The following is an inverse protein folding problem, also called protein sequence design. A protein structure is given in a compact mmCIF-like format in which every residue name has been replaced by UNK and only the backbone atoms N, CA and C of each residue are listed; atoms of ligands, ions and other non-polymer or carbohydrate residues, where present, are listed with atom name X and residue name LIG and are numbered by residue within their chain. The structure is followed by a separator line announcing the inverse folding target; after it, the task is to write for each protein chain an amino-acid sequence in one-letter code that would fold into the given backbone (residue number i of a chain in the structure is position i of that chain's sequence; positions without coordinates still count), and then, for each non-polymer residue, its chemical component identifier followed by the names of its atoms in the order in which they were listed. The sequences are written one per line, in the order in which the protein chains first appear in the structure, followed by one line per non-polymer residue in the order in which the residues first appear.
data_IF_338214242502
#
_entry.id   IF_338214242502
#
_cell.length_a   1.000
_cell.length_b   1.000
_cell.length_c   1.000
_cell.angle_alpha   90.00
_cell.angle_beta   90.00
_cell.angle_gamma   90.00
#
_symmetry.space_group_name_H-M   'P 1'
#
loop_
_entity.id
_entity.type
_entity.pdbx_description
1 polymer ?
#
# COMPACT_ATOMS: atom_id res chain seq x y z
N UNK A 1 46.28 43.87 -38.10
CA UNK A 1 46.12 42.31 -37.16
C UNK A 1 45.79 42.65 -35.86
N UNK A 2 44.66 41.92 -35.67
CA UNK A 2 43.91 42.41 -34.31
C UNK A 2 43.51 40.52 -34.68
N UNK A 3 43.92 39.88 -33.74
CA UNK A 3 43.49 38.32 -33.43
C UNK A 3 43.08 38.81 -32.21
N UNK A 4 41.16 38.31 -32.93
CA UNK A 4 39.51 38.19 -31.55
C UNK A 4 39.72 36.40 -31.31
N UNK A 5 39.65 36.22 -30.29
CA UNK A 5 39.67 35.13 -29.93
C UNK A 5 38.23 35.27 -29.65
N UNK A 6 37.85 33.98 -30.18
CA UNK A 6 36.97 33.89 -30.54
C UNK A 6 36.11 32.63 -28.96
N UNK A 7 35.67 33.44 -28.24
CA UNK A 7 35.16 32.24 -26.86
C UNK A 7 33.92 31.81 -27.58
N UNK A 8 33.88 30.47 -27.56
CA UNK A 8 32.64 29.56 -27.72
C UNK A 8 32.37 29.38 -26.64
N UNK A 9 31.36 30.42 -25.81
CA UNK A 9 30.16 30.20 -24.69
C UNK A 9 29.23 29.47 -25.44
N UNK A 10 29.47 27.91 -25.04
CA UNK A 10 27.79 27.07 -25.17
C UNK A 10 26.97 27.74 -24.17
N UNK A 11 25.47 28.13 -25.00
CA UNK A 11 24.65 28.63 -24.61
C UNK A 11 24.11 27.54 -23.86
N UNK A 12 24.32 28.08 -22.24
CA UNK A 12 23.13 27.11 -20.98
C UNK A 12 22.12 27.91 -20.88
N UNK A 13 21.13 27.29 -22.37
CA UNK A 13 19.71 27.29 -21.36
C UNK A 13 18.87 26.20 -22.02
N UNK A 14 18.89 25.11 -21.08
CA UNK A 14 17.87 24.04 -21.11
C UNK A 14 16.43 24.76 -20.88
N UNK A 15 15.98 24.95 -22.11
CA UNK A 15 14.58 25.37 -22.46
C UNK A 15 13.99 24.48 -22.32
N UNK A 16 12.72 24.41 -21.55
CA UNK A 16 11.38 23.27 -21.28
C UNK A 16 11.46 23.01 -22.79
N UNK A 17 11.42 21.87 -22.58
CA UNK A 17 10.78 21.45 -24.17
C UNK A 17 9.20 20.67 -23.57
N UNK A 18 8.61 21.53 -24.48
CA UNK A 18 7.34 20.72 -24.40
C UNK A 18 6.84 20.17 -25.83
N UNK A 19 6.29 19.21 -25.34
CA UNK A 19 6.09 18.01 -26.53
C UNK A 19 4.28 17.86 -26.00
N UNK A 20 3.72 17.88 -27.02
CA UNK A 20 2.39 17.78 -27.30
C UNK A 20 1.29 18.66 -26.30
N UNK A 21 1.91 19.90 -25.54
CA UNK A 21 1.42 20.50 -24.46
C UNK A 21 1.87 20.06 -23.03
N UNK A 22 2.60 19.25 -22.82
CA UNK A 22 3.38 19.03 -21.38
C UNK A 22 4.55 19.34 -21.63
N UNK A 23 4.66 19.82 -19.98
CA UNK A 23 6.47 20.58 -19.56
C UNK A 23 6.91 19.33 -19.17
N UNK A 24 8.02 18.99 -20.01
CA UNK A 24 9.32 18.04 -19.47
C UNK A 24 9.54 18.28 -18.17
N UNK A 25 10.27 19.18 -17.50
CA UNK A 25 10.22 19.80 -16.27
C UNK A 25 8.95 19.35 -15.48
N UNK A 26 7.97 19.78 -15.96
CA UNK A 26 7.04 19.35 -14.81
C UNK A 26 6.48 17.55 -14.35
N UNK A 27 6.80 16.85 -15.93
CA UNK A 27 6.40 15.27 -15.91
C UNK A 27 7.65 14.88 -15.31
N UNK A 28 9.05 15.45 -14.85
CA UNK A 28 10.26 14.95 -14.52
C UNK A 28 9.81 15.53 -12.86
N UNK A 29 9.75 16.43 -12.23
CA UNK A 29 9.44 16.29 -10.97
C UNK A 29 8.07 15.39 -10.39
N UNK A 30 7.40 15.22 -11.34
CA UNK A 30 6.23 13.96 -11.27
C UNK A 30 6.74 13.09 -10.64
N UNK A 31 7.74 12.44 -11.61
CA UNK A 31 8.04 11.05 -12.20
C UNK A 31 9.37 11.09 -10.51
N UNK A 32 10.10 11.67 -10.30
CA UNK A 32 10.93 11.74 -9.13
C UNK A 32 9.87 11.68 -7.91
N UNK A 33 9.25 12.26 -7.54
CA UNK A 33 8.13 12.16 -6.72
C UNK A 33 7.80 11.24 -6.45
N UNK A 34 7.34 10.32 -7.43
CA UNK A 34 6.65 9.07 -7.53
C UNK A 34 7.21 7.88 -7.44
N UNK A 35 8.90 8.16 -7.85
CA UNK A 35 9.65 6.86 -7.70
C UNK A 35 10.22 7.12 -6.02
N UNK A 36 10.44 8.31 -4.84
CA UNK A 36 10.64 8.02 -4.20
C UNK A 36 9.73 7.60 -3.18
N UNK A 37 8.60 7.95 -3.41
CA UNK A 37 6.90 7.27 -2.73
C UNK A 37 7.15 5.88 -3.16
N UNK A 38 7.63 5.35 -4.01
CA UNK A 38 7.36 3.61 -4.55
C UNK A 38 8.65 3.27 -3.64
N UNK A 39 9.93 3.86 -3.31
CA UNK A 39 10.93 3.31 -2.88
C UNK A 39 10.58 3.58 -1.17
N UNK A 40 9.95 4.55 -0.87
CA UNK A 40 9.39 4.39 0.79
C UNK A 40 8.76 2.95 0.78
N UNK A 41 7.65 3.30 -0.27
CA UNK A 41 6.66 2.03 0.09
C UNK A 41 7.20 0.25 -0.18
N UNK A 42 8.09 0.34 -0.32
CA UNK A 42 8.65 -0.74 -0.61
C UNK A 42 9.92 -0.96 0.51
N UNK A 43 10.58 0.25 1.49
CA UNK A 43 11.28 -0.32 2.88
C UNK A 43 9.95 -0.40 3.81
N UNK A 44 8.55 -0.03 3.59
CA UNK A 44 7.58 -0.21 4.53
C UNK A 44 7.37 -1.80 3.99
N UNK A 45 6.86 -1.88 3.07
CA UNK A 45 6.57 -3.44 2.84
C UNK A 45 7.34 -4.16 3.68
N UNK A 46 8.67 -3.98 3.09
CA UNK A 46 9.89 -4.81 3.67
C UNK A 46 9.64 -5.32 5.05
N UNK A 47 10.02 -4.05 6.04
CA UNK A 47 9.24 -3.90 7.63
C UNK A 47 8.08 -5.11 7.85
N UNK A 48 7.02 -4.40 7.37
CA UNK A 48 5.59 -5.70 7.26
C UNK A 48 6.20 -7.02 6.89
N UNK A 49 7.05 -7.35 6.39
CA UNK A 49 6.91 -8.97 6.13
C UNK A 49 8.39 -9.14 7.19
N UNK A 50 9.20 -8.17 7.69
CA UNK A 50 9.92 -8.72 8.69
C UNK A 50 9.22 -8.98 10.13
N UNK A 51 8.33 -8.00 10.50
CA UNK A 51 7.03 -7.92 11.38
C UNK A 51 6.05 -10.06 11.30
N UNK A 52 6.04 -10.21 10.22
CA UNK A 52 4.95 -11.20 9.97
C UNK A 52 5.87 -12.26 9.86
N UNK A 53 7.66 -12.27 9.39
CA UNK A 53 8.22 -13.25 9.89
C UNK A 53 8.39 -13.72 11.59
N UNK A 54 8.80 -12.52 11.92
CA UNK A 54 9.25 -12.51 13.84
C UNK A 54 7.74 -13.27 14.22
N UNK A 55 6.22 -12.83 14.25
CA UNK A 55 5.05 -13.22 14.48
C UNK A 55 5.11 -14.51 14.65
N UNK A 56 5.61 -14.90 13.33
CA UNK A 56 5.73 -17.17 12.63
C UNK A 56 6.73 -17.35 13.99
N UNK A 57 8.01 -16.85 13.81
CA UNK A 57 9.53 -17.59 14.49
C UNK A 57 9.00 -17.47 16.17
N UNK A 58 8.01 -16.42 16.77
CA UNK A 58 7.41 -16.80 17.86
C UNK A 58 6.10 -17.51 18.10
N UNK A 59 5.67 -18.34 16.82
CA UNK A 59 4.94 -19.85 16.79
C UNK A 59 3.24 -18.99 16.60
N UNK A 60 3.16 -17.44 16.10
CA UNK A 60 2.04 -17.25 15.84
C UNK A 60 1.10 -17.83 14.53
N UNK A 61 0.32 -17.56 14.37
CA UNK A 61 -0.53 -18.34 12.52
C UNK A 61 -0.47 -16.59 11.99
N UNK A 62 0.20 -16.57 11.12
CA UNK A 62 0.57 -15.35 10.34
C UNK A 62 -0.94 -15.03 9.56
N UNK A 63 -1.62 -16.27 8.85
CA UNK A 63 -3.12 -16.43 8.35
C UNK A 63 -3.93 -15.38 8.82
N UNK A 64 -4.02 -15.95 10.39
CA UNK A 64 -4.97 -15.57 11.14
C UNK A 64 -4.78 -14.04 11.74
N UNK A 65 -3.24 -13.50 11.88
CA UNK A 65 -2.65 -12.25 11.92
C UNK A 65 -3.15 -11.15 10.86
N UNK A 66 -3.48 -11.53 9.70
CA UNK A 66 -3.94 -11.07 8.50
C UNK A 66 -5.27 -10.96 8.63
N UNK A 67 -6.22 -12.14 8.82
CA UNK A 67 -7.65 -11.84 9.23
C UNK A 67 -7.97 -10.90 10.07
N UNK A 68 -7.12 -10.69 11.27
CA UNK A 68 -7.49 -10.34 12.50
C UNK A 68 -6.99 -8.46 12.07
N UNK A 69 -5.85 -8.35 10.94
CA UNK A 69 -5.74 -6.65 10.40
C UNK A 69 -6.76 -6.24 9.77
N UNK A 70 -7.60 -7.60 8.48
CA UNK A 70 -8.48 -6.72 7.91
C UNK A 70 -9.94 -6.33 8.70
N UNK A 71 -9.70 -7.52 9.72
CA UNK A 71 -11.24 -7.06 10.70
C UNK A 71 -11.02 -6.14 11.28
N UNK A 72 -10.21 -5.30 11.53
CA UNK A 72 -9.96 -4.09 12.49
C UNK A 72 -10.09 -2.72 11.49
N UNK A 73 -10.01 -3.03 10.61
CA UNK A 73 -10.19 -1.75 9.33
C UNK A 73 -11.44 -1.96 8.84
N UNK A 74 -12.40 -2.37 9.69
CA UNK A 74 -14.04 -2.25 9.60
C UNK A 74 -13.95 -1.50 10.83
N UNK A 75 -15.64 -0.92 10.41
CA UNK A 75 -16.17 -0.30 11.51
C UNK A 75 -17.03 -1.38 12.25
N UNK A 76 -17.04 -0.77 13.51
CA UNK A 76 -17.91 -1.74 14.50
C UNK A 76 -19.11 -2.39 14.27
N UNK A 77 -19.75 -1.90 13.44
CA UNK A 77 -21.04 -2.25 12.97
C UNK A 77 -21.21 -3.26 11.51
N UNK A 78 -20.45 -2.67 11.00
CA UNK A 78 -20.09 -3.80 9.89
C UNK A 78 -19.72 -4.83 9.95
N UNK A 79 -18.37 -4.70 11.39
CA UNK A 79 -17.67 -5.70 11.69
C UNK A 79 -18.49 -7.00 12.22
N UNK A 80 -19.38 -6.40 13.30
CA UNK A 80 -21.11 -7.34 13.86
C UNK A 80 -21.73 -8.08 13.21
N UNK A 81 -22.17 -7.01 11.83
CA UNK A 81 -23.38 -7.71 10.82
C UNK A 81 -22.80 -8.59 10.27
N UNK A 82 -21.52 -8.05 9.73
CA UNK A 82 -20.66 -9.99 8.96
C UNK A 82 -20.80 -10.58 10.08
N UNK A 83 -20.19 -10.92 11.09
CA UNK A 83 -20.43 -11.95 11.91
C UNK A 83 -21.48 -12.72 12.38
N UNK A 84 -22.31 -11.65 12.56
CA UNK A 84 -24.03 -12.15 12.41
C UNK A 84 -24.56 -13.01 10.99
N UNK A 85 -24.19 -12.82 10.22
CA UNK A 85 -24.47 -13.60 9.39
C UNK A 85 -23.81 -14.51 8.86
N UNK A 86 -22.47 -14.52 9.34
CA UNK A 86 -21.24 -15.91 8.91
C UNK A 86 -21.87 -16.95 10.49
N UNK A 87 -22.27 -16.38 11.51
CA UNK A 87 -22.61 -17.44 12.54
C UNK A 87 -24.49 -17.95 11.90
N UNK A 88 -25.19 -17.34 11.60
CA UNK A 88 -26.31 -17.94 10.72
C UNK A 88 -26.12 -18.85 9.32
N UNK A 89 -25.13 -18.49 9.14
CA UNK A 89 -24.36 -19.40 8.08
C UNK A 89 -23.97 -20.63 8.38
N UNK A 90 -23.16 -20.44 9.12
CA UNK A 90 -22.53 -21.70 9.88
C UNK A 90 -23.13 -22.35 10.80
N UNK A 91 -24.17 -21.99 11.50
CA UNK A 91 -25.15 -22.71 11.92
C UNK A 91 -26.11 -23.70 11.05
N UNK A 92 -26.68 -22.37 9.84
CA UNK A 92 -27.62 -23.37 9.15
C UNK A 92 -26.58 -25.07 7.74
N UNK A 93 -25.55 -24.71 8.35
CA UNK A 93 -24.31 -25.60 8.09
C UNK A 93 -24.23 -26.82 8.97
N UNK A 94 -24.51 -26.22 10.15
CA UNK A 94 -24.46 -27.86 10.61
C UNK A 94 -22.73 -27.43 11.33
N UNK A 95 -22.21 -26.29 11.06
CA UNK A 95 -20.66 -25.99 11.33
C UNK A 95 -20.48 -25.23 12.93
N UNK A 96 -21.34 -24.66 13.22
CA UNK A 96 -22.06 -24.15 14.35
C UNK A 96 -22.96 -24.71 14.72
N UNK A 97 -23.10 -25.26 16.81
CA UNK A 97 -24.43 -25.89 16.98
C UNK A 97 -25.55 -25.27 17.42
N UNK A 98 -26.68 -25.67 16.78
CA UNK A 98 -28.37 -25.29 16.96
C UNK A 98 -28.51 -25.25 18.10
N UNK A 99 -27.56 -24.60 19.31
CA UNK A 99 -28.10 -24.43 20.66
C UNK A 99 -29.23 -23.31 20.92
N UNK A 100 -30.59 -24.25 20.51
CA UNK A 100 -31.72 -23.75 21.29
C UNK A 100 -31.49 -24.03 22.91
N UNK A 101 -31.62 -23.09 23.89
CA UNK A 101 -31.85 -23.58 24.98
C UNK A 101 -32.30 -25.03 25.36
N UNK A 102 -31.86 -26.28 25.91
CA UNK A 102 -32.69 -27.08 26.71
C UNK A 102 -32.52 -26.35 28.37
N UNK A 103 -33.41 -26.25 28.95
CA UNK A 103 -33.87 -26.31 30.31
C UNK A 103 -33.05 -27.07 31.11
N UNK A 104 -32.06 -26.26 32.12
CA UNK A 104 -31.51 -26.82 33.02
C UNK A 104 -31.81 -25.78 34.38
#
# INVERSE_FOLDING_TARGET
MYAHEVTNETPKEAKNRTYGGVSGDQLRTIIERIERLEEEKAGIATDIREVFAEAKGNGFDVKTIRRILKLRQLDHNERDEQQHLLDTYMKALGMLPLFEGEDV
#
